data_IF_165101084099
#
_entry.id   IF_165101084099
#
_cell.length_a   1.000
_cell.length_b   1.000
_cell.length_c   1.000
_cell.angle_alpha   90.00
_cell.angle_beta   90.00
_cell.angle_gamma   90.00
#
_symmetry.space_group_name_H-M   'P 1'
#
loop_
_entity.id
_entity.type
_entity.pdbx_description
1 polymer ?
#
# COMPACT_ATOMS: atom_id res chain seq x y z
N UNK A 1 4.61 0.66 -16.77
CA UNK A 1 3.95 0.06 -15.53
C UNK A 1 3.51 1.58 -14.64
N UNK A 2 2.39 1.67 -14.63
CA UNK A 2 1.54 2.42 -13.99
C UNK A 2 1.36 1.98 -12.41
N UNK A 3 1.94 3.10 -11.51
CA UNK A 3 2.01 2.27 -9.74
C UNK A 3 0.80 3.28 -9.20
N UNK A 4 0.54 2.86 -8.09
CA UNK A 4 -0.70 3.54 -7.39
C UNK A 4 -0.56 3.57 -5.78
N UNK A 5 -0.62 4.31 -5.34
CA UNK A 5 -0.89 4.10 -3.23
C UNK A 5 -1.26 5.46 -2.99
N UNK A 6 -2.14 5.01 -1.70
CA UNK A 6 -2.79 6.40 -1.09
C UNK A 6 -2.66 6.70 -0.11
N UNK A 7 -1.23 5.82 0.77
CA UNK A 7 -0.90 6.41 1.79
C UNK A 7 0.82 6.23 1.99
N UNK A 8 1.40 7.68 2.96
CA UNK A 8 2.71 7.21 3.19
C UNK A 8 3.23 6.18 2.88
N UNK A 9 2.94 5.06 3.86
CA UNK A 9 3.11 3.69 3.85
C UNK A 9 3.31 2.38 2.94
N UNK A 10 2.45 2.86 1.77
CA UNK A 10 3.04 2.26 0.19
C UNK A 10 3.50 3.19 -0.77
N UNK A 11 3.90 4.38 -0.59
CA UNK A 11 4.66 5.25 -0.94
C UNK A 11 6.15 4.88 -0.84
N UNK A 12 6.34 4.23 0.62
CA UNK A 12 7.85 3.80 0.44
C UNK A 12 8.21 2.53 0.13
N UNK A 13 6.91 1.46 0.27
CA UNK A 13 6.86 0.04 -0.81
C UNK A 13 7.13 0.65 -1.74
N UNK A 14 6.24 1.73 -2.82
CA UNK A 14 6.30 2.00 -4.24
C UNK A 14 8.09 2.32 -4.46
N UNK A 15 8.27 3.42 -3.37
CA UNK A 15 9.84 3.66 -4.22
C UNK A 15 10.99 2.14 -3.87
N UNK A 16 10.80 1.75 -3.14
CA UNK A 16 11.91 0.23 -2.78
C UNK A 16 11.60 -0.43 -4.27
N UNK A 17 9.74 -0.74 -4.35
CA UNK A 17 9.68 -1.41 -5.93
C UNK A 17 10.27 -1.06 -7.02
N UNK A 18 9.85 0.52 -7.05
CA UNK A 18 10.44 0.81 -8.32
C UNK A 18 12.14 0.78 -8.61
N UNK A 19 12.65 0.82 -7.30
CA UNK A 19 14.38 0.68 -7.22
C UNK A 19 14.85 -0.09 -7.66
N UNK A 20 14.02 -1.30 -7.25
CA UNK A 20 14.20 -2.80 -7.60
C UNK A 20 14.03 -3.41 -9.28
N UNK A 21 12.86 -2.36 -9.40
CA UNK A 21 12.44 -2.56 -10.68
C UNK A 21 13.23 -2.15 -12.07
N UNK A 22 13.82 -0.89 -10.99
CA UNK A 22 14.98 -0.32 -12.42
C UNK A 22 16.31 -0.73 -12.35
N UNK A 23 16.85 -1.42 -11.22
CA UNK A 23 17.80 -2.47 -11.57
C UNK A 23 17.63 -3.54 -12.04
N UNK A 24 16.69 -3.64 -12.52
CA UNK A 24 16.68 -5.30 -13.07
C UNK A 24 15.95 -4.89 -14.62
N UNK A 25 15.51 -4.04 -14.77
CA UNK A 25 14.85 -3.56 -16.38
C UNK A 25 15.65 -2.75 -17.25
N UNK A 26 16.67 -1.86 -15.94
CA UNK A 26 17.10 -0.51 -16.51
C UNK A 26 16.34 0.56 -17.38
N UNK A 27 16.61 0.99 -18.22
CA UNK A 27 16.86 2.65 -18.88
C UNK A 27 15.07 2.21 -19.92
N UNK A 28 14.64 1.09 -19.94
CA UNK A 28 13.61 0.90 -20.22
C UNK A 28 12.10 1.30 -19.72
N UNK A 29 12.11 0.72 -18.46
CA UNK A 29 11.38 0.96 -17.32
C UNK A 29 10.78 2.57 -17.27
N UNK A 30 9.46 2.66 -18.09
CA UNK A 30 8.43 3.79 -18.02
C UNK A 30 7.59 3.84 -16.45
N UNK A 31 7.51 4.74 -15.76
CA UNK A 31 6.77 4.58 -14.42
C UNK A 31 5.72 5.83 -14.56
N UNK A 32 4.49 5.43 -14.66
CA UNK A 32 3.98 6.52 -14.13
C UNK A 32 2.61 6.17 -12.91
N UNK A 33 1.67 7.35 -12.39
CA UNK A 33 0.43 7.09 -11.40
C UNK A 33 0.74 8.29 -10.43
N UNK A 34 0.37 7.84 -9.15
CA UNK A 34 0.35 7.86 -7.80
C UNK A 34 0.98 7.21 -6.98
N UNK A 35 2.38 8.48 -6.78
CA UNK A 35 3.38 8.24 -5.13
C UNK A 35 3.34 9.88 -4.47
N UNK A 36 4.20 9.77 -2.90
CA UNK A 36 4.94 10.23 -2.80
C UNK A 36 6.18 10.70 -2.79
N UNK A 37 6.67 11.10 -1.94
CA UNK A 37 8.12 12.05 -2.04
C UNK A 37 9.08 10.88 -2.47
N UNK A 38 8.98 9.18 -1.59
CA UNK A 38 9.76 8.09 -1.66
C UNK A 38 9.75 7.30 -3.53
N UNK A 39 8.35 7.36 -4.24
CA UNK A 39 8.47 7.01 -5.69
C UNK A 39 9.06 8.03 -6.15
N UNK A 40 9.02 9.42 -6.05
CA UNK A 40 9.20 11.14 -6.72
C UNK A 40 10.67 10.67 -6.80
N UNK A 41 11.72 10.44 -5.81
CA UNK A 41 12.64 10.32 -5.73
C UNK A 41 13.12 9.19 -6.49
N UNK A 42 12.38 8.49 -7.03
CA UNK A 42 12.73 7.51 -8.15
C UNK A 42 12.25 7.30 -9.50
N UNK A 43 11.97 8.59 -9.57
CA UNK A 43 11.57 9.63 -11.10
C UNK A 43 9.97 9.04 -11.54
N UNK A 44 9.12 8.99 -10.28
CA UNK A 44 8.19 8.68 -10.56
C UNK A 44 7.32 10.11 -10.68
N UNK A 45 6.66 11.05 -11.83
CA UNK A 45 5.90 12.31 -12.14
C UNK A 45 4.58 11.38 -11.15
N UNK A 46 4.10 12.35 -9.80
CA UNK A 46 2.95 12.22 -9.59
C UNK A 46 1.95 12.69 -10.30
N UNK A 47 0.94 12.27 -10.76
CA UNK A 47 -0.41 13.03 -11.22
C UNK A 47 -1.58 13.62 -10.39
N UNK A 48 -1.25 13.03 -9.08
CA UNK A 48 -2.03 13.59 -7.93
C UNK A 48 -1.57 14.20 -6.82
N UNK A 49 -1.92 14.64 -6.13
CA UNK A 49 -0.72 14.92 -4.39
C UNK A 49 -1.71 13.86 -3.34
N UNK A 50 -0.64 13.16 -3.46
CA UNK A 50 -1.01 12.31 -1.93
C UNK A 50 -1.54 12.11 -0.96
N UNK A 51 -1.54 13.79 -0.55
CA UNK A 51 -2.18 14.18 0.69
C UNK A 51 -4.07 14.54 0.27
N UNK A 52 -3.94 14.51 -0.78
CA UNK A 52 -5.62 14.32 -1.36
C UNK A 52 -5.96 12.86 -1.53
N UNK A 53 -5.37 11.89 -1.03
CA UNK A 53 -5.78 10.44 -0.83
C UNK A 53 -6.19 9.79 0.23
N UNK A 54 -5.07 10.24 0.99
CA UNK A 54 -4.51 10.24 3.01
C UNK A 54 -5.83 10.21 3.65
N UNK A 55 -6.97 9.58 3.71
CA UNK A 55 -7.75 10.10 4.23
C UNK A 55 -8.47 8.64 5.37
N UNK A 56 -7.71 8.63 6.36
CA UNK A 56 -7.81 7.60 7.66
C UNK A 56 -9.18 7.87 8.43
N UNK A 57 -9.80 7.18 8.32
CA UNK A 57 -11.09 6.78 9.22
C UNK A 57 -12.51 7.11 8.38
N UNK A 58 -13.53 6.09 9.13
CA UNK A 58 -14.61 5.88 8.06
C UNK A 58 -15.75 7.37 8.54
N UNK A 59 -15.27 7.92 9.52
CA UNK A 59 -16.29 8.96 10.05
C UNK A 59 -15.59 10.24 9.10
N UNK A 60 -14.19 10.35 8.58
CA UNK A 60 -14.02 11.76 7.60
C UNK A 60 -14.33 11.73 6.63
N UNK A 61 -14.65 9.94 5.83
CA UNK A 61 -14.98 9.58 4.54
C UNK A 61 -16.06 10.62 3.99
N UNK A 62 -17.11 10.35 4.46
CA UNK A 62 -18.51 10.68 3.96
C UNK A 62 -18.63 12.05 3.05
N UNK A 63 -17.63 13.29 3.96
CA UNK A 63 -17.48 14.39 3.04
C UNK A 63 -16.42 14.59 1.98
N UNK A 64 -15.68 13.76 1.90
CA UNK A 64 -14.76 13.68 1.19
C UNK A 64 -15.01 12.68 -0.06
N UNK A 65 -16.03 11.98 0.58
CA UNK A 65 -16.27 10.90 -0.97
C UNK A 65 -16.32 11.28 -2.52
N UNK A 66 -17.19 12.06 -2.54
CA UNK A 66 -17.13 12.97 -4.14
C UNK A 66 -15.58 13.56 -4.85
N UNK A 67 -14.75 13.73 -3.88
CA UNK A 67 -12.99 14.06 -4.29
C UNK A 67 -12.20 13.00 -4.21
N UNK A 68 -12.70 11.86 -3.46
CA UNK A 68 -11.87 10.54 -3.68
C UNK A 68 -12.62 9.85 -5.12
N UNK A 69 -13.93 9.68 -5.28
CA UNK A 69 -14.56 9.37 -6.38
C UNK A 69 -14.52 10.36 -7.90
N UNK A 70 -13.68 11.57 -7.80
CA UNK A 70 -13.28 12.47 -8.90
C UNK A 70 -11.77 11.41 -9.17
N UNK A 71 -10.83 12.16 -8.20
CA UNK A 71 -9.46 11.09 -8.25
C UNK A 71 -9.40 9.39 -8.94
N UNK A 72 -10.51 8.67 -8.44
CA UNK A 72 -10.61 7.30 -8.83
C UNK A 72 -10.70 7.30 -10.40
N UNK A 73 -11.51 8.13 -11.04
CA UNK A 73 -12.32 8.82 -12.58
C UNK A 73 -10.85 9.25 -12.92
N UNK A 74 -9.55 10.48 -12.59
CA UNK A 74 -8.59 10.77 -12.86
C UNK A 74 -7.75 9.71 -13.20
N UNK A 75 -7.12 9.03 -11.72
CA UNK A 75 -6.24 7.90 -11.63
C UNK A 75 -6.87 6.95 -12.92
N UNK A 76 -7.87 6.92 -13.16
CA UNK A 76 -8.21 5.42 -14.40
C UNK A 76 -8.17 5.76 -16.01
N UNK A 77 -8.16 7.04 -15.67
CA UNK A 77 -8.22 7.94 -17.08
C UNK A 77 -6.85 8.06 -17.75
N UNK A 78 -5.96 8.61 -16.71
CA UNK A 78 -4.52 8.27 -17.04
C UNK A 78 -3.89 7.39 -17.10
N UNK A 79 -4.24 5.80 -16.05
CA UNK A 79 -3.68 4.82 -16.58
C UNK A 79 -4.24 4.34 -17.86
N UNK A 80 -5.38 4.68 -18.28
CA UNK A 80 -5.55 4.42 -19.80
C UNK A 80 -4.71 4.96 -20.87
N UNK A 81 -4.68 6.12 -21.06
CA UNK A 81 -3.78 7.06 -21.00
C UNK A 81 -2.48 6.69 -21.48
N UNK A 82 -1.91 6.54 -20.59
CA UNK A 82 -0.61 5.35 -20.76
C UNK A 82 -0.36 4.13 -21.09
N UNK A 83 -1.28 3.34 -21.00
CA UNK A 83 -1.34 2.70 -21.90
C UNK A 83 -0.35 1.32 -21.22
N UNK A 84 -0.37 1.41 -19.87
CA UNK A 84 0.61 0.76 -19.06
C UNK A 84 0.87 -1.07 -19.19
N UNK A 85 1.84 -1.48 -19.89
CA UNK A 85 1.69 -3.18 -19.57
C UNK A 85 1.43 -4.06 -18.66
N UNK A 86 1.70 -3.22 -16.98
CA UNK A 86 0.80 -3.14 -16.01
C UNK A 86 0.32 -1.92 -14.81
N UNK A 87 -0.85 -2.55 -14.29
CA UNK A 87 -0.70 -1.67 -12.86
C UNK A 87 -0.93 -2.53 -11.89
N UNK A 88 0.06 -1.87 -11.00
CA UNK A 88 0.10 -2.29 -9.49
C UNK A 88 -0.15 -0.93 -8.76
N UNK A 89 -1.37 -1.43 -7.46
CA UNK A 89 -1.72 -0.94 -6.48
C UNK A 89 -0.97 -1.12 -5.04
N UNK A 90 -1.11 -0.32 -4.06
CA UNK A 90 -0.33 -0.85 -3.08
C UNK A 90 -0.78 -0.21 -1.68
N UNK A 91 -1.05 -1.00 -1.04
CA UNK A 91 -2.35 -0.83 0.11
C UNK A 91 -3.61 -0.30 -0.24
N UNK A 92 -3.55 0.86 1.04
CA UNK A 92 -5.13 1.45 0.76
C UNK A 92 -6.24 1.16 0.18
N UNK A 93 -6.96 -0.18 0.04
CA UNK A 93 -7.87 -0.90 -0.22
C UNK A 93 -9.22 0.17 -0.35
N UNK A 94 -9.42 1.03 0.65
CA UNK A 94 -10.45 1.89 -0.14
C UNK A 94 -10.65 2.49 -1.13
N UNK A 95 -9.14 2.67 -1.63
CA UNK A 95 -8.91 4.12 -2.66
C UNK A 95 -8.54 2.97 -4.24
N UNK A 96 -7.41 1.92 -3.90
CA UNK A 96 -7.17 0.90 -4.73
C UNK A 96 -7.75 -0.03 -5.31
N UNK A 97 -9.28 -0.57 -4.88
CA UNK A 97 -10.03 -1.40 -4.92
C UNK A 97 -11.28 -0.38 -6.16
N UNK A 98 -11.12 0.60 -5.28
CA UNK A 98 -12.02 1.34 -6.49
C UNK A 98 -11.84 2.11 -7.87
N UNK A 99 -10.14 1.92 -8.57
CA UNK A 99 -9.33 2.24 -9.38
C UNK A 99 -9.52 0.67 -9.73
N UNK A 100 -9.24 -0.20 -9.35
CA UNK A 100 -9.16 -1.91 -10.06
C UNK A 100 -10.33 -2.05 -10.44
N UNK A 101 -11.60 -2.09 -9.12
CA UNK A 101 -13.03 -2.23 -10.77
C UNK A 101 -13.08 -1.17 -11.27
N UNK A 102 -13.05 0.01 -11.29
CA UNK A 102 -13.22 0.34 -12.55
C UNK A 102 -12.34 0.43 -13.76
N UNK A 103 -11.12 0.20 -13.83
CA UNK A 103 -10.73 -0.49 -14.77
C UNK A 103 -11.03 -1.97 -15.73
N UNK A 104 -11.42 -2.95 -14.90
CA UNK A 104 -12.11 -4.15 -15.26
C UNK A 104 -13.57 -3.69 -15.82
N UNK A 105 -14.17 -2.71 -15.08
CA UNK A 105 -15.81 -2.42 -15.92
C UNK A 105 -15.30 -1.74 -16.93
N UNK A 106 -14.39 -1.03 -17.49
CA UNK A 106 -14.23 -0.39 -18.91
C UNK A 106 -13.20 -1.28 -19.46
N UNK A 107 -13.13 -2.47 -19.10
CA UNK A 107 -12.79 -3.37 -20.63
C UNK A 107 -11.31 -3.85 -20.24
N UNK A 108 -10.73 -3.25 -19.19
CA UNK A 108 -9.14 -3.35 -19.03
C UNK A 108 -8.85 -4.61 -19.02
N UNK A 109 -8.25 -5.13 -19.50
CA UNK A 109 -7.29 -6.85 -19.26
C UNK A 109 -5.90 -6.88 -19.01
N UNK A 110 -5.38 -5.63 -19.22
CA UNK A 110 -4.29 -5.65 -18.08
C UNK A 110 -4.04 -5.94 -16.79
N UNK A 111 -2.46 -6.27 -16.90
CA UNK A 111 -2.08 -7.38 -15.52
C UNK A 111 -2.66 -6.31 -14.13
N UNK A 112 -3.15 -6.50 -13.59
CA UNK A 112 -3.65 -6.02 -12.57
C UNK A 112 -3.20 -6.24 -11.32
N UNK A 113 -2.42 -5.89 -10.59
CA UNK A 113 -1.28 -6.60 -9.30
C UNK A 113 -1.75 -5.56 -8.30
N UNK A 114 -1.83 -6.49 -6.84
CA UNK A 114 -1.88 -5.67 -5.64
C UNK A 114 -1.00 -5.99 -4.80
N UNK A 115 -0.24 -5.19 -4.06
CA UNK A 115 0.78 -5.00 -3.09
C UNK A 115 0.30 -4.59 -1.78
N UNK A 116 0.26 -5.96 -0.79
CA UNK A 116 0.00 -5.67 0.62
C UNK A 116 -1.71 -6.28 0.88
N UNK A 117 -1.64 -7.52 1.25
CA UNK A 117 -3.25 -7.60 1.53
C UNK A 117 -3.65 -7.35 2.77
N UNK A 118 -4.96 -7.00 2.17
CA UNK A 118 -5.82 -6.21 2.93
C UNK A 118 -6.06 -7.05 4.18
N UNK A 119 -6.10 -7.09 5.20
CA UNK A 119 -6.49 -7.75 6.80
C UNK A 119 -7.86 -8.25 6.41
N UNK A 120 -8.18 -8.83 5.42
CA UNK A 120 -9.88 -9.16 4.98
C UNK A 120 -9.97 -10.66 6.07
N UNK A 121 -8.89 -11.58 6.34
CA UNK A 121 -9.10 -12.79 6.86
C UNK A 121 -9.78 -12.51 8.72
N UNK A 122 -9.36 -10.80 9.22
CA UNK A 122 -9.62 -10.36 10.34
C UNK A 122 -10.92 -10.33 10.75
N UNK A 123 -11.49 -9.80 9.86
CA UNK A 123 -12.69 -9.36 9.90
C UNK A 123 -14.35 -9.16 9.01
N UNK A 124 -13.88 -9.65 7.74
CA UNK A 124 -14.44 -9.27 6.21
C UNK A 124 -14.14 -10.19 5.40
N UNK A 125 -14.18 -11.59 4.84
CA UNK A 125 -13.84 -12.88 4.60
C UNK A 125 -14.46 -12.85 3.10
N UNK A 126 -15.48 -12.08 2.69
CA UNK A 126 -15.94 -11.92 1.47
C UNK A 126 -15.42 -10.44 1.02
N UNK A 127 -14.66 -10.47 1.15
CA UNK A 127 -13.61 -9.26 0.32
C UNK A 127 -12.42 -10.26 -0.12
N UNK A 128 -11.95 -10.88 0.18
CA UNK A 128 -11.54 -11.66 -0.72
C UNK A 128 -11.75 -12.30 -1.82
N UNK A 129 -13.13 -13.24 -1.90
CA UNK A 129 -13.61 -13.34 -3.44
C UNK A 129 -14.11 -11.88 -4.60
N UNK A 130 -13.63 -10.58 -3.80
CA UNK A 130 -14.57 -9.90 -4.81
C UNK A 130 -13.05 -9.31 -5.21
N UNK A 131 -11.59 -9.24 -4.44
CA UNK A 131 -10.65 -9.00 -5.32
C UNK A 131 -9.87 -10.12 -6.06
N UNK A 132 -10.47 -11.51 -5.99
CA UNK A 132 -10.14 -12.45 -7.08
C UNK A 132 -10.82 -12.21 -8.31
N UNK A 133 -12.03 -11.16 -8.54
CA UNK A 133 -12.45 -10.73 -9.51
C UNK A 133 -12.07 -9.64 -10.38
N UNK A 134 -10.47 -8.56 -9.39
CA UNK A 134 -10.04 -7.50 -10.13
C UNK A 134 -8.51 -8.18 -10.49
N UNK A 135 -8.52 -8.52 -9.21
CA UNK A 135 -6.87 -8.63 -9.49
C UNK A 135 -6.25 -9.46 -10.08
N UNK A 136 -5.43 -9.68 -10.92
CA UNK A 136 -4.82 -11.03 -11.54
C UNK A 136 -3.44 -12.02 -10.25
N UNK A 137 -3.14 -10.71 -9.57
CA UNK A 137 -1.96 -11.35 -8.95
C UNK A 137 -2.00 -10.21 -7.44
N UNK A 138 -1.58 -10.84 -6.30
CA UNK A 138 -1.54 -10.38 -4.89
C UNK A 138 -0.53 -10.90 -4.26
N UNK A 139 1.10 -10.00 -4.03
CA UNK A 139 1.83 -9.86 -3.44
C UNK A 139 1.65 -9.54 -1.87
N UNK A 140 2.18 -10.55 -0.95
CA UNK A 140 1.63 -10.47 0.17
C UNK A 140 2.78 -10.82 1.47
N UNK A 141 2.30 -9.79 2.47
CA UNK A 141 3.54 -9.78 3.63
C UNK A 141 3.76 -10.81 4.41
N UNK A 142 2.83 -11.57 4.67
CA UNK A 142 2.59 -12.79 5.80
C UNK A 142 2.56 -14.33 4.93
N UNK A 143 3.06 -15.31 5.35
CA UNK A 143 3.59 -16.41 4.68
C UNK A 143 2.19 -17.09 4.93
N UNK A 144 1.42 -16.90 5.20
CA UNK A 144 -0.19 -17.30 5.41
C UNK A 144 -0.75 -16.61 4.94
N UNK A 145 -0.67 -15.75 3.98
CA UNK A 145 -1.59 -15.05 3.51
C UNK A 145 -1.58 -15.66 1.79
N UNK A 146 -0.84 -16.07 1.47
CA UNK A 146 -1.46 -16.51 0.18
C UNK A 146 -2.29 -17.94 -0.10
N UNK A 147 -1.91 -19.04 0.96
CA UNK A 147 -3.13 -20.19 0.87
C UNK A 147 -4.45 -19.57 1.03
N UNK A 148 -4.87 -18.25 1.57
CA UNK A 148 -5.96 -17.92 2.52
C UNK A 148 -6.59 -17.24 0.66
N UNK A 149 -6.20 -16.25 -0.11
CA UNK A 149 -6.29 -16.14 -1.52
C UNK A 149 -6.36 -17.00 -2.68
N UNK A 150 -5.65 -17.82 -2.49
CA UNK A 150 -5.52 -18.84 -3.03
C UNK A 150 -6.64 -19.95 -3.52
N UNK A 151 -6.73 -20.15 -2.49
CA UNK A 151 -8.35 -20.41 -1.96
C UNK A 151 -9.74 -20.35 -2.89
N UNK A 152 -9.83 -18.87 -2.95
CA UNK A 152 -10.72 -17.94 -3.45
C UNK A 152 -10.16 -17.32 -4.69
N UNK A 153 -9.46 -18.48 -5.52
CA UNK A 153 -9.32 -18.35 -7.34
C UNK A 153 -8.30 -17.03 -7.18
N UNK A 154 -7.45 -16.55 -6.17
CA UNK A 154 -6.54 -15.24 -6.74
C UNK A 154 -5.18 -15.77 -6.94
N UNK A 155 -4.27 -15.57 -7.19
CA UNK A 155 -3.04 -15.78 -7.28
C UNK A 155 -1.91 -15.08 -6.81
N UNK A 156 -0.92 -15.46 -5.51
CA UNK A 156 -0.57 -14.64 -4.59
C UNK A 156 1.00 -15.00 -4.79
N UNK A 157 2.12 -14.26 -4.30
CA UNK A 157 3.28 -14.28 -3.98
C UNK A 157 3.63 -13.81 -2.42
N UNK A 158 4.43 -14.40 -1.67
CA UNK A 158 4.83 -14.01 -0.34
C UNK A 158 6.08 -13.39 -0.96
N UNK A 159 6.45 -12.55 -0.43
CA UNK A 159 7.20 -11.44 -0.94
C UNK A 159 8.15 -10.53 0.36
N UNK A 160 7.52 -11.35 1.67
CA UNK A 160 8.26 -11.23 2.49
C UNK A 160 7.94 -9.42 3.37
N UNK A 161 7.85 -9.01 4.63
CA UNK A 161 7.59 -7.77 5.03
C UNK A 161 8.71 -7.39 5.01
N UNK A 162 8.26 -5.75 4.71
CA UNK A 162 10.13 -5.08 5.08
C UNK A 162 10.27 -4.44 6.17
N UNK A 163 9.42 -5.20 7.00
CA UNK A 163 9.95 -4.69 9.17
C UNK A 163 11.00 -5.38 9.51
N UNK A 164 11.60 -6.51 8.34
CA UNK A 164 12.79 -7.46 8.45
C UNK A 164 14.28 -6.38 8.01
N UNK A 165 13.51 -5.39 7.08
CA UNK A 165 14.81 -4.70 6.53
C UNK A 165 15.03 -3.60 7.40
N UNK A 166 14.11 -3.02 8.65
CA UNK A 166 14.38 -1.84 8.92
C UNK A 166 15.10 -2.24 10.49
N UNK A 167 15.82 -3.13 10.61
CA UNK A 167 16.65 -3.66 11.84
C UNK A 167 16.07 -3.71 13.41
N UNK A 168 14.73 -4.10 13.43
CA UNK A 168 13.39 -4.07 14.42
C UNK A 168 14.49 -5.62 15.27
N UNK A 169 15.16 -6.16 14.86
CA UNK A 169 16.16 -6.89 15.00
C UNK A 169 17.20 -6.82 15.92
N UNK A 170 17.64 -5.30 15.58
CA UNK A 170 18.96 -4.72 16.06
C UNK A 170 18.71 -3.90 17.27
N UNK A 171 17.50 -3.80 18.18
CA UNK A 171 17.52 -2.39 18.74
C UNK A 171 18.53 -2.40 19.99
N UNK A 172 19.22 -1.81 20.63
CA UNK A 172 19.79 -1.44 21.78
C UNK A 172 19.38 -1.06 22.89
N UNK A 173 18.82 -1.55 23.85
CA UNK A 173 18.24 -0.79 24.69
C UNK A 173 19.34 -0.54 25.91
N UNK A 174 20.46 -0.48 25.81
CA UNK A 174 21.57 -0.16 26.74
C UNK A 174 22.04 1.20 26.29
N UNK A 175 21.99 1.77 24.94
CA UNK A 175 21.74 2.84 24.31
C UNK A 175 20.89 3.71 24.55
N UNK A 176 19.35 3.10 24.02
CA UNK A 176 18.24 4.09 24.08
C UNK A 176 17.84 4.19 25.96
N UNK A 177 18.52 3.37 26.39
CA UNK A 177 18.17 4.55 28.39
C UNK A 177 19.47 5.26 28.64
N UNK A 178 20.85 4.69 27.76
CA UNK A 178 21.67 5.98 28.09
C UNK A 178 21.38 7.41 27.52
N UNK A 179 20.71 7.27 26.05
CA UNK A 179 20.17 8.28 25.06
C UNK A 179 19.33 8.95 26.05
N UNK A 180 18.27 8.22 27.06
CA UNK A 180 17.24 9.32 27.71
C UNK A 180 17.04 9.02 29.11
N UNK A 181 18.66 8.69 29.76
CA UNK A 181 19.00 9.79 30.81
C UNK A 181 18.13 8.33 31.69
N UNK A 182 18.25 6.86 31.36
CA UNK A 182 17.57 6.02 32.28
C UNK A 182 18.26 5.17 33.05
N UNK A 183 18.10 5.17 34.18
CA UNK A 183 18.95 4.18 34.58
C UNK A 183 19.20 2.50 34.49
N UNK A 184 19.97 1.94 34.73
CA UNK A 184 19.98 0.61 34.06
C UNK A 184 18.64 -0.13 34.60
N UNK A 185 18.06 0.25 35.57
CA UNK A 185 17.65 -0.68 36.81
C UNK A 185 15.83 0.22 36.97
N UNK A 186 15.72 1.41 35.97
CA UNK A 186 14.37 1.88 35.91
C UNK A 186 13.48 0.92 34.88
N UNK A 187 12.12 1.23 35.84
CA UNK A 187 11.22 0.29 35.07
C UNK A 187 11.18 0.90 34.05
N UNK A 188 11.15 0.71 32.91
CA UNK A 188 10.30 1.28 31.38
C UNK A 188 9.12 0.77 30.48
N UNK A 189 7.92 1.67 30.95
CA UNK A 189 6.97 1.17 29.85
C UNK A 189 6.40 1.82 29.04
N UNK A 190 6.51 0.72 27.91
CA UNK A 190 5.79 1.70 26.28
C UNK A 190 4.36 1.63 26.64
N UNK A 191 3.95 2.48 26.22
CA UNK A 191 3.04 2.37 25.80
C UNK A 191 2.29 3.07 24.82
N UNK A 192 1.79 2.01 23.87
CA UNK A 192 1.18 2.34 22.70
C UNK A 192 -0.62 2.50 22.24
N UNK A 193 -0.75 3.93 22.81
CA UNK A 193 -2.10 4.28 23.06
C UNK A 193 -3.20 4.32 21.48
N UNK A 194 -2.79 3.52 20.69
CA UNK A 194 -3.00 3.53 18.87
C UNK A 194 -2.97 4.74 18.38
N UNK A 195 -2.99 4.82 16.97
CA UNK A 195 -2.45 5.77 15.89
C UNK A 195 -3.36 6.76 15.82
N UNK A 196 -4.44 6.56 16.02
CA UNK A 196 -5.91 7.34 16.11
C UNK A 196 -6.39 7.93 17.56
N UNK A 197 -6.66 8.90 17.11
CA UNK A 197 -7.04 10.19 18.28
C UNK A 197 -8.49 9.77 19.05
N UNK A 198 -9.53 8.78 17.87
CA UNK A 198 -10.18 8.01 18.67
C UNK A 198 -9.91 7.16 19.33
N UNK A 199 -8.70 6.27 19.34
CA UNK A 199 -8.25 5.20 19.85
C UNK A 199 -7.83 5.75 21.23
N UNK A 200 -7.17 7.01 21.60
CA UNK A 200 -6.56 7.66 22.55
C UNK A 200 -7.23 8.18 23.62
N UNK A 201 -8.86 8.63 22.93
CA UNK A 201 -10.23 9.01 23.55
C UNK A 201 -10.49 8.51 24.68
N UNK A 202 -10.34 7.12 24.85
CA UNK A 202 -12.01 5.94 25.09
C UNK A 202 -10.83 5.50 26.29
#
# INVERSE_FOLDING_TARGET
MFIVTGEPSGDALGGALIAALRQRIGGKLKIAGIGGERMREQGLDSLIPLGDLAIMGVAEVLPRAPVILRRVRETVAAARAMRPDAVVTIDSSGFSWRVAHALRRRGETLPLIHYVAPMVWAWRAGRARRMARWYDHLMTLLPFEPPYFERVGLSCSFVGHPVIESGADRGDGSHFRAAHGLAPDDLLITVLPGSRAAEVRR
#
